data_IF_284750212139
#
_entry.id   IF_284750212139
#
_cell.length_a   1.000
_cell.length_b   1.000
_cell.length_c   1.000
_cell.angle_alpha   90.00
_cell.angle_beta   90.00
_cell.angle_gamma   90.00
#
_symmetry.space_group_name_H-M   'P 1'
#
loop_
_entity.id
_entity.type
_entity.pdbx_description
1 polymer ?
#
# COMPACT_ATOMS: atom_id res chain seq x y z
N UNK A 1 17.76 -9.38 -9.12
CA UNK A 1 16.75 -8.64 -7.53
C UNK A 1 15.35 -9.69 -7.73
N UNK A 2 14.94 -9.66 -6.26
CA UNK A 2 13.82 -10.92 -6.50
C UNK A 2 12.48 -10.05 -6.27
N UNK A 3 11.76 -10.11 -7.12
CA UNK A 3 10.75 -9.54 -7.57
C UNK A 3 9.29 -9.80 -6.47
N UNK A 4 8.61 -8.90 -5.93
CA UNK A 4 7.63 -9.60 -4.84
C UNK A 4 6.29 -8.73 -5.23
N UNK A 5 5.31 -9.30 -5.38
CA UNK A 5 4.02 -8.67 -5.88
C UNK A 5 2.84 -8.51 -4.55
N UNK A 6 3.11 -9.96 -3.77
CA UNK A 6 2.57 -10.07 -2.53
C UNK A 6 3.44 -10.48 -1.06
N UNK A 7 3.05 -9.08 -0.19
CA UNK A 7 3.32 -9.05 1.09
C UNK A 7 2.58 -9.29 2.47
N UNK A 8 2.51 -9.73 3.70
CA UNK A 8 1.92 -9.88 4.57
C UNK A 8 2.47 -8.73 5.77
N UNK A 9 1.36 -7.90 6.25
CA UNK A 9 2.06 -7.31 7.20
C UNK A 9 1.23 -6.69 8.50
N UNK A 10 1.95 -6.70 9.40
CA UNK A 10 1.43 -6.25 10.50
C UNK A 10 1.64 -4.28 10.79
N UNK A 11 0.47 -3.98 10.99
CA UNK A 11 0.21 -2.86 10.83
C UNK A 11 -0.90 -1.98 12.69
N UNK A 12 0.28 -1.16 13.19
CA UNK A 12 -0.92 -0.62 14.20
C UNK A 12 -0.63 0.60 14.51
N UNK A 13 -1.96 1.13 14.85
CA UNK A 13 -1.91 2.17 15.37
C UNK A 13 -1.72 3.23 16.70
N UNK A 14 -1.24 4.45 16.85
CA UNK A 14 -1.12 4.88 17.89
C UNK A 14 -1.73 4.56 19.28
N UNK A 15 -1.45 4.58 20.05
CA UNK A 15 -2.37 4.22 21.45
C UNK A 15 -2.40 5.87 21.83
N UNK A 16 -3.73 6.41 22.23
CA UNK A 16 -4.12 8.17 22.71
C UNK A 16 -3.35 8.10 24.13
N UNK A 17 -2.58 9.30 24.57
CA UNK A 17 -2.05 9.32 26.17
C UNK A 17 -3.12 9.58 26.62
N UNK A 18 -3.00 8.94 28.25
CA UNK A 18 -4.00 9.57 29.22
C UNK A 18 -4.13 10.68 29.70
N UNK A 19 -5.17 11.16 30.08
CA UNK A 19 -5.35 12.46 30.79
C UNK A 19 -4.59 12.75 32.37
N UNK A 20 -4.40 13.98 32.64
CA UNK A 20 -3.68 14.00 33.76
C UNK A 20 -4.51 14.06 34.55
N UNK A 21 -4.15 13.90 36.76
CA UNK A 21 -4.94 14.85 37.32
C UNK A 21 -3.75 15.48 38.02
N UNK A 22 -3.77 16.58 38.18
CA UNK A 22 -2.87 17.87 39.03
C UNK A 22 -4.13 18.47 39.38
N UNK A 23 -3.32 19.73 40.16
CA UNK A 23 -4.16 21.01 40.57
C UNK A 23 -3.10 21.99 41.23
N UNK A 24 -3.52 22.95 40.74
CA UNK A 24 -2.49 24.06 40.92
C UNK A 24 -2.29 24.46 42.36
N UNK A 25 -0.57 24.02 42.39
CA UNK A 25 -0.01 24.69 43.97
C UNK A 25 1.27 26.04 43.42
N UNK A 26 0.56 27.32 43.94
CA UNK A 26 1.51 28.27 44.16
C UNK A 26 1.90 28.86 45.36
N UNK A 27 2.04 29.81 45.62
CA UNK A 27 2.75 30.38 47.11
C UNK A 27 1.64 31.34 46.67
N UNK A 28 0.59 31.32 48.45
CA UNK A 28 -0.28 32.28 48.56
C UNK A 28 -1.78 31.47 47.84
N UNK A 29 -1.51 30.65 47.18
CA UNK A 29 -3.33 30.17 46.79
C UNK A 29 -2.84 28.51 47.33
N UNK A 30 -4.19 28.71 48.27
CA UNK A 30 -3.94 27.52 49.17
C UNK A 30 -5.10 26.27 48.43
N UNK A 31 -6.10 27.00 48.28
CA UNK A 31 -7.08 25.75 47.02
C UNK A 31 -6.60 26.60 45.50
N UNK A 32 -5.92 25.77 45.12
CA UNK A 32 -6.12 25.68 43.56
C UNK A 32 -6.66 24.96 42.99
N UNK A 33 -7.14 25.08 41.61
CA UNK A 33 -8.22 24.26 40.86
C UNK A 33 -7.71 23.46 40.20
N UNK A 34 -8.36 22.08 39.34
CA UNK A 34 -7.60 21.42 38.23
C UNK A 34 -6.64 22.06 37.46
N UNK A 35 -5.90 21.39 37.09
CA UNK A 35 -4.92 22.17 35.89
C UNK A 35 -4.65 20.72 34.96
N UNK A 36 -4.93 19.61 35.35
CA UNK A 36 -4.42 17.98 34.76
C UNK A 36 -4.83 18.30 32.92
N UNK A 37 -3.65 18.41 32.14
CA UNK A 37 -3.90 18.63 30.69
C UNK A 37 -4.51 17.31 29.85
N UNK A 38 -4.72 16.84 28.84
CA UNK A 38 -4.88 16.75 28.09
C UNK A 38 -3.98 15.43 27.92
N UNK A 39 -3.86 13.93 27.56
CA UNK A 39 -3.16 13.41 26.79
C UNK A 39 -3.27 13.70 24.99
N UNK A 40 -2.22 13.08 24.48
CA UNK A 40 -1.71 13.61 22.82
C UNK A 40 -2.67 12.06 22.10
N UNK A 41 -2.89 12.72 20.73
CA UNK A 41 -3.57 11.98 20.14
C UNK A 41 -2.08 10.65 19.83
N UNK A 42 -2.73 9.43 19.26
CA UNK A 42 -1.74 8.08 18.84
C UNK A 42 -0.94 8.37 17.57
N UNK A 43 -0.41 8.64 17.15
CA UNK A 43 0.07 8.61 15.64
C UNK A 43 -0.81 7.25 14.39
N UNK A 44 -0.69 8.03 13.36
CA UNK A 44 -1.77 7.20 12.54
C UNK A 44 -1.28 6.46 11.91
N UNK A 45 -1.54 4.99 10.91
CA UNK A 45 -1.22 4.26 9.64
C UNK A 45 -1.58 5.04 8.50
N UNK A 46 -0.54 5.48 7.67
CA UNK A 46 -1.07 6.02 6.52
C UNK A 46 -0.14 5.53 5.33
N UNK A 47 -1.11 5.23 4.60
CA UNK A 47 -0.32 4.66 3.05
C UNK A 47 0.07 5.52 2.21
N UNK A 48 1.37 5.29 1.35
CA UNK A 48 1.08 6.62 0.26
C UNK A 48 1.84 5.96 -0.69
N UNK A 49 1.38 6.33 -1.99
CA UNK A 49 2.27 5.74 -3.06
C UNK A 49 3.56 6.43 -3.75
N UNK A 50 3.78 5.89 -3.88
CA UNK A 50 5.28 6.28 -4.25
C UNK A 50 5.87 5.81 -5.92
N UNK A 51 6.08 6.65 -6.93
CA UNK A 51 6.15 6.34 -8.42
C UNK A 51 7.81 5.38 -8.69
N UNK A 52 8.63 5.77 -7.49
CA UNK A 52 9.37 5.23 -7.41
C UNK A 52 9.76 3.51 -7.62
N UNK A 53 8.49 3.20 -6.53
CA UNK A 53 8.80 1.68 -6.15
C UNK A 53 7.86 0.72 -6.92
N UNK A 54 8.47 -0.12 -7.77
CA UNK A 54 8.03 -0.89 -8.42
C UNK A 54 7.71 -2.47 -7.83
N UNK A 55 7.72 -2.46 -6.61
CA UNK A 55 7.63 -4.23 -6.06
C UNK A 55 7.71 -3.85 -4.57
N UNK A 56 7.37 -4.70 -3.71
CA UNK A 56 6.83 -4.86 -2.51
C UNK A 56 7.83 -5.62 -1.95
N UNK A 57 8.97 -5.70 -2.54
CA UNK A 57 10.41 -6.55 -1.71
C UNK A 57 10.43 -6.11 -0.28
N UNK A 58 10.69 -4.65 0.18
CA UNK A 58 11.05 -4.24 1.38
C UNK A 58 10.69 -4.70 2.69
N UNK A 59 8.88 -5.39 2.13
CA UNK A 59 7.94 -5.62 3.41
C UNK A 59 8.06 -6.87 3.40
N UNK A 60 8.87 -7.80 2.52
CA UNK A 60 9.57 -9.33 3.41
C UNK A 60 10.73 -9.20 4.46
N UNK A 61 11.21 -8.04 4.17
CA UNK A 61 12.39 -7.90 5.53
C UNK A 61 11.41 -7.10 6.49
N UNK A 62 10.88 -6.04 6.63
CA UNK A 62 10.17 -5.50 7.46
C UNK A 62 8.82 -5.50 7.25
N UNK A 63 8.33 -6.52 8.14
CA UNK A 63 6.45 -6.76 8.00
C UNK A 63 6.24 -5.83 9.71
N UNK A 64 6.54 -4.84 10.24
CA UNK A 64 5.78 -4.63 11.30
C UNK A 64 5.89 -3.22 10.99
N UNK A 65 4.94 -2.17 11.14
CA UNK A 65 4.61 -1.12 11.13
C UNK A 65 4.03 -0.46 12.47
N UNK A 66 4.40 0.33 13.70
CA UNK A 66 3.56 0.65 14.56
C UNK A 66 3.87 2.16 14.65
N UNK A 67 2.94 3.00 14.75
CA UNK A 67 2.47 4.57 14.99
C UNK A 67 3.14 4.52 16.51
N UNK A 68 3.41 5.68 16.95
CA UNK A 68 4.04 5.67 18.11
C UNK A 68 2.95 6.52 18.80
N UNK A 69 3.09 5.96 20.34
CA UNK A 69 1.67 6.46 21.49
C UNK A 69 1.77 8.08 21.02
N UNK A 70 0.68 8.18 21.68
CA UNK A 70 0.65 10.00 22.38
C UNK A 70 0.86 10.19 23.54
N UNK A 71 1.48 11.13 24.20
CA UNK A 71 2.58 11.34 25.24
C UNK A 71 1.06 11.86 26.41
N UNK A 72 1.50 11.28 27.39
CA UNK A 72 0.36 11.65 28.38
C UNK A 72 0.32 13.14 29.07
N UNK A 73 -0.92 13.59 29.42
CA UNK A 73 -0.78 14.89 29.69
C UNK A 73 -0.86 14.94 31.48
N UNK A 74 0.34 16.48 31.12
CA UNK A 74 0.99 16.63 32.39
C UNK A 74 0.27 17.86 33.20
N UNK A 75 0.17 18.06 34.76
CA UNK A 75 0.23 19.48 35.24
C UNK A 75 0.30 20.85 34.45
N UNK A 76 -0.80 21.71 34.55
CA UNK A 76 -0.37 23.12 34.48
C UNK A 76 -0.98 23.11 33.00
N UNK A 77 -1.94 22.60 33.02
CA UNK A 77 -2.84 22.46 31.66
C UNK A 77 -1.88 22.33 30.56
N UNK A 78 -0.96 21.33 30.63
CA UNK A 78 -0.35 21.13 29.34
C UNK A 78 -0.69 19.94 28.38
N UNK A 79 -0.75 19.68 27.56
CA UNK A 79 -1.12 18.60 26.20
C UNK A 79 0.02 17.92 26.12
N UNK A 80 -0.01 16.65 26.53
CA UNK A 80 0.83 15.31 25.18
C UNK A 80 0.76 15.65 24.01
N UNK A 81 1.91 15.87 23.66
CA UNK A 81 2.41 15.93 22.44
C UNK A 81 1.49 14.33 21.80
N UNK A 82 1.24 15.00 20.73
CA UNK A 82 0.53 13.90 19.17
C UNK A 82 1.77 12.45 18.89
N UNK A 83 1.62 11.60 18.75
CA UNK A 83 2.13 10.04 18.52
C UNK A 83 2.80 10.41 17.04
N UNK A 84 3.69 10.16 16.39
CA UNK A 84 4.44 10.63 15.54
C UNK A 84 3.56 9.14 14.25
N UNK A 85 2.92 9.66 12.99
CA UNK A 85 2.34 8.40 11.90
C UNK A 85 3.72 7.78 11.55
N UNK A 86 3.27 6.74 10.97
CA UNK A 86 3.85 5.80 10.52
C UNK A 86 3.19 5.47 8.88
N UNK A 87 4.52 6.15 7.60
CA UNK A 87 4.44 6.39 6.74
C UNK A 87 4.86 4.99 5.72
N UNK A 88 3.65 3.99 4.97
CA UNK A 88 4.32 2.78 4.34
C UNK A 88 3.73 3.23 3.15
N UNK A 89 4.82 3.29 2.43
CA UNK A 89 5.31 3.44 0.70
C UNK A 89 5.13 2.57 0.05
N UNK A 90 3.98 2.91 -1.06
CA UNK A 90 3.66 1.25 -2.07
C UNK A 90 3.71 1.56 -3.07
N UNK A 91 4.04 1.08 -3.97
CA UNK A 91 3.80 1.33 -5.30
C UNK A 91 1.89 1.61 -6.09
N UNK A 92 1.86 2.57 -6.91
CA UNK A 92 0.78 2.85 -7.34
C UNK A 92 0.29 1.23 -7.95
N UNK A 93 -0.98 1.24 -7.88
CA UNK A 93 -1.65 -0.61 -7.85
C UNK A 93 -1.85 -1.26 -6.96
N UNK A 94 -1.27 -0.79 -5.80
CA UNK A 94 -1.16 -2.07 -4.80
C UNK A 94 -2.81 -1.68 -4.09
N UNK A 95 -2.94 -2.73 -4.04
CA UNK A 95 -4.24 -3.36 -3.27
C UNK A 95 -4.28 -3.73 -1.68
N UNK A 96 -5.27 -3.93 -0.99
CA UNK A 96 -4.67 -3.56 0.50
C UNK A 96 -5.71 -4.78 0.98
N UNK A 97 -5.74 -6.01 1.49
CA UNK A 97 -6.44 -6.94 2.06
C UNK A 97 -6.85 -7.20 3.05
N UNK A 98 -7.72 -7.77 3.95
CA UNK A 98 -7.79 -8.04 5.34
C UNK A 98 -7.17 -9.46 5.20
N UNK A 99 -6.53 -10.18 6.39
CA UNK A 99 -5.99 -11.13 6.48
C UNK A 99 -6.12 -12.38 5.83
N UNK A 100 -7.59 -12.78 5.53
CA UNK A 100 -7.74 -14.01 4.90
C UNK A 100 -7.58 -14.00 3.21
N UNK A 101 -7.30 -12.60 2.85
CA UNK A 101 -7.21 -11.73 1.69
C UNK A 101 -8.99 -12.17 1.37
N UNK A 102 -10.06 -12.44 1.91
CA UNK A 102 -11.34 -12.20 1.45
C UNK A 102 -11.62 -10.96 1.05
N UNK A 103 -11.62 -9.31 1.64
CA UNK A 103 -12.19 -8.47 1.35
C UNK A 103 -10.89 -7.65 0.88
N UNK A 104 -11.49 -7.14 -0.03
CA UNK A 104 -10.56 -5.73 -0.38
C UNK A 104 -10.54 -4.63 0.80
N UNK A 105 -9.59 -4.19 1.40
CA UNK A 105 -9.74 -2.95 2.11
C UNK A 105 -9.77 -1.46 1.79
N UNK A 106 -8.85 -1.00 0.92
CA UNK A 106 -8.27 -0.12 -0.26
C UNK A 106 -7.66 -0.34 -1.36
N UNK A 107 -7.55 0.31 -2.53
CA UNK A 107 -7.01 -0.18 -3.42
C UNK A 107 -6.51 1.74 -3.77
N UNK A 108 -5.17 1.54 -4.00
CA UNK A 108 -4.01 2.92 -4.16
C UNK A 108 -3.77 3.07 -5.62
N UNK A 109 -4.03 3.27 -6.91
CA UNK A 109 -4.31 3.64 -7.77
C UNK A 109 -3.53 4.91 -8.44
N UNK A 110 -3.73 6.18 -7.76
CA UNK A 110 -3.63 7.66 -8.26
C UNK A 110 -1.84 7.82 -7.25
N UNK A 111 -0.84 8.00 -8.31
CA UNK A 111 0.35 8.52 -7.73
C UNK A 111 0.36 9.91 -6.72
N UNK A 112 1.38 9.28 -5.65
CA UNK A 112 1.47 10.66 -4.46
C UNK A 112 -0.57 10.29 -3.55
N UNK A 113 -0.70 9.54 -3.64
CA UNK A 113 -2.14 9.24 -3.41
C UNK A 113 -1.81 9.14 -1.44
N UNK A 114 -2.37 9.79 -0.80
CA UNK A 114 -2.45 8.99 0.57
C UNK A 114 -3.56 8.57 1.50
N UNK A 115 -3.45 8.07 1.84
CA UNK A 115 -5.00 6.86 2.29
C UNK A 115 -4.12 6.95 4.03
N UNK A 116 -4.90 7.36 4.98
CA UNK A 116 -5.18 6.90 6.39
C UNK A 116 -5.81 5.88 6.51
N UNK A 117 -4.79 4.80 7.28
CA UNK A 117 -5.48 2.88 6.85
C UNK A 117 -6.15 3.02 8.15
N UNK A 118 -4.98 2.90 9.35
CA UNK A 118 -6.05 3.46 10.76
C UNK A 118 -5.58 4.49 11.41
N UNK A 119 -6.48 4.97 11.89
CA UNK A 119 -6.08 6.49 12.92
C UNK A 119 -6.03 6.18 13.81
N UNK A 120 -5.38 7.23 14.85
CA UNK A 120 -4.27 6.67 16.29
C UNK A 120 -5.64 7.09 17.12
N UNK A 121 -5.31 6.90 18.61
CA UNK A 121 -6.45 6.65 19.65
C UNK A 121 -6.36 7.91 20.02
N UNK A 122 -7.86 8.31 19.82
CA UNK A 122 -7.71 9.80 20.83
C UNK A 122 -7.02 10.00 22.23
N UNK A 123 -6.60 11.36 22.69
CA UNK A 123 -5.92 11.32 23.59
C UNK A 123 -6.83 11.27 24.61
N UNK A 124 -7.07 11.59 26.32
CA UNK A 124 -7.76 11.02 27.36
C UNK A 124 -8.20 12.43 28.02
N UNK A 125 -8.60 12.97 28.49
CA UNK A 125 -9.36 13.89 28.79
C UNK A 125 -8.31 14.22 30.67
N UNK A 126 -8.09 15.18 30.41
CA UNK A 126 -7.57 15.74 32.16
C UNK A 126 -9.02 16.00 33.03
N UNK A 127 -8.09 16.23 34.27
CA UNK A 127 -9.56 16.49 35.25
C UNK A 127 -9.38 17.68 34.99
N UNK A 128 -8.92 19.07 34.62
CA UNK A 128 -9.77 20.38 34.49
C UNK A 128 -11.23 20.12 33.79
N UNK A 129 -11.42 19.53 32.59
CA UNK A 129 -12.31 19.29 31.99
C UNK A 129 -13.69 18.49 32.51
N UNK A 130 -13.58 18.13 33.86
CA UNK A 130 -14.32 17.66 34.75
C UNK A 130 -15.06 18.20 35.87
N UNK A 131 -14.31 19.74 35.89
CA UNK A 131 -14.60 20.48 36.88
C UNK A 131 -16.27 20.97 36.38
N UNK A 132 -16.97 21.31 37.65
CA UNK A 132 -18.61 21.88 37.88
C UNK A 132 -18.63 22.64 38.82
N UNK A 133 -20.06 23.15 39.01
CA UNK A 133 -20.18 24.01 40.07
C UNK A 133 -20.15 22.87 41.37
N UNK A 134 -20.90 21.53 41.59
CA UNK A 134 -20.75 20.49 42.40
C UNK A 134 -19.73 20.05 42.79
N UNK A 135 -18.73 20.03 41.60
CA UNK A 135 -17.61 19.45 42.12
C UNK A 135 -16.04 20.44 41.14
N UNK A 136 -15.47 20.95 42.45
CA UNK A 136 -14.43 22.15 41.92
C UNK A 136 -13.38 21.46 41.95
N UNK A 137 -13.20 20.07 42.22
CA UNK A 137 -11.62 19.62 42.66
C UNK A 137 -11.78 17.94 42.31
N UNK A 138 -12.17 17.99 40.92
CA UNK A 138 -12.59 16.63 40.65
C UNK A 138 -11.08 15.86 40.32
N UNK A 139 -11.20 14.34 40.93
CA UNK A 139 -9.91 13.74 40.63
C UNK A 139 -10.22 12.76 39.26
N UNK A 140 -11.75 12.90 38.54
CA UNK A 140 -11.41 11.65 37.53
C UNK A 140 -10.30 12.52 36.13
N UNK A 141 -9.61 11.54 35.36
CA UNK A 141 -9.69 11.66 34.43
C UNK A 141 -9.88 10.71 33.35
N UNK A 142 -9.83 10.95 31.74
CA UNK A 142 -9.96 9.58 30.87
C UNK A 142 -8.95 8.98 30.50
N UNK A 143 -8.49 7.48 30.57
CA UNK A 143 -7.59 7.39 29.79
C UNK A 143 -7.34 7.49 28.29
N UNK A 144 -6.13 7.45 27.22
CA UNK A 144 -6.75 7.55 25.69
C UNK A 144 -7.12 6.45 25.21
N UNK A 145 -7.91 6.46 23.88
CA UNK A 145 -8.04 5.29 23.39
C UNK A 145 -7.27 4.24 22.77
N UNK A 146 -7.54 3.28 22.79
CA UNK A 146 -6.78 2.23 22.70
C UNK A 146 -6.40 2.13 21.07
N UNK A 147 -5.56 1.53 21.20
CA UNK A 147 -4.53 1.17 19.31
C UNK A 147 -5.52 0.32 18.70
N UNK A 148 -5.68 0.70 17.58
CA UNK A 148 -6.37 -0.98 16.48
C UNK A 148 -4.37 -1.49 15.62
N UNK A 149 -4.98 -2.63 15.69
CA UNK A 149 -3.91 -3.54 15.12
C UNK A 149 -4.39 -4.41 14.30
N UNK A 150 -4.14 -4.74 13.37
CA UNK A 150 -4.32 -5.75 12.56
C UNK A 150 -3.04 -6.56 11.75
N UNK A 151 -3.29 -7.53 10.85
CA UNK A 151 -2.53 -8.16 10.10
C UNK A 151 -3.42 -7.64 8.61
N UNK A 152 -2.42 -7.38 7.60
CA UNK A 152 -3.48 -7.00 6.18
C UNK A 152 -2.23 -7.99 5.16
N UNK A 153 -2.66 -7.83 3.78
CA UNK A 153 -1.89 -8.63 2.98
C UNK A 153 -1.95 -7.29 1.94
N UNK A 154 -0.81 -7.07 1.40
CA UNK A 154 -0.51 -6.03 0.32
C UNK A 154 -0.50 -6.65 -0.84
N UNK A 155 -1.27 -6.56 -2.19
CA UNK A 155 -1.32 -7.12 -3.50
C UNK A 155 -0.95 -6.05 -4.63
N UNK A 156 -0.08 -5.91 -5.28
CA UNK A 156 0.29 -5.38 -6.85
C UNK A 156 -0.26 -5.97 -7.69
N UNK A 157 -1.49 -4.77 -7.97
CA UNK A 157 -1.77 -4.97 -8.70
C UNK A 157 -1.39 -5.25 -10.68
N UNK A 158 -0.27 -3.94 -10.51
CA UNK A 158 0.48 -3.81 -11.59
C UNK A 158 1.44 -5.13 -12.02
N UNK A 159 1.50 -5.10 -12.94
CA UNK A 159 2.03 -6.31 -13.74
C UNK A 159 3.26 -5.85 -14.36
N UNK A 160 3.42 -5.23 -15.13
CA UNK A 160 4.25 -4.80 -16.06
C UNK A 160 4.30 -3.32 -16.57
N UNK A 161 5.25 -2.56 -16.42
CA UNK A 161 4.67 -1.30 -17.30
C UNK A 161 4.86 -0.74 -19.07
N UNK A 162 5.44 -2.49 -19.63
CA UNK A 162 5.61 -2.57 -20.97
C UNK A 162 5.05 -3.97 -20.79
N UNK A 163 3.65 -4.56 -21.72
CA UNK A 163 3.14 -5.52 -21.72
C UNK A 163 3.46 -6.44 -23.32
N UNK A 164 4.30 -6.94 -23.78
CA UNK A 164 4.89 -7.39 -24.86
C UNK A 164 3.30 -8.53 -25.54
N UNK A 165 2.98 -8.24 -26.62
CA UNK A 165 1.75 -8.65 -27.34
C UNK A 165 2.39 -9.22 -28.94
N UNK A 166 2.24 -10.20 -29.36
CA UNK A 166 2.21 -10.81 -30.87
C UNK A 166 1.80 -12.47 -30.75
N UNK A 167 1.77 -12.54 -32.32
CA UNK A 167 1.38 -13.96 -32.59
C UNK A 167 2.64 -14.92 -32.14
N UNK A 168 2.40 -16.42 -31.62
CA UNK A 168 3.60 -17.31 -31.42
C UNK A 168 4.74 -17.29 -32.50
N UNK A 169 5.90 -17.05 -32.19
CA UNK A 169 7.22 -16.86 -32.79
C UNK A 169 7.64 -15.48 -33.73
N UNK A 170 6.73 -14.76 -32.84
CA UNK A 170 7.26 -13.55 -33.57
C UNK A 170 8.06 -12.75 -33.00
N UNK A 171 9.03 -13.31 -32.10
CA UNK A 171 10.26 -12.96 -31.85
C UNK A 171 9.84 -12.36 -30.07
N UNK A 172 9.26 -12.36 -29.65
CA UNK A 172 8.98 -11.74 -28.16
C UNK A 172 9.50 -12.06 -27.36
N UNK A 173 10.12 -13.57 -26.93
CA UNK A 173 11.21 -13.39 -25.68
C UNK A 173 12.24 -13.48 -26.42
N UNK A 174 12.99 -13.53 -27.79
CA UNK A 174 14.18 -13.37 -28.11
C UNK A 174 14.46 -11.91 -27.73
N UNK A 175 13.84 -10.71 -28.05
CA UNK A 175 13.27 -9.01 -27.69
C UNK A 175 13.65 -8.95 -26.22
N UNK A 176 12.80 -9.92 -25.54
CA UNK A 176 13.20 -9.63 -24.08
C UNK A 176 13.62 -10.33 -23.41
N UNK A 177 14.33 -11.18 -23.59
CA UNK A 177 16.25 -11.70 -23.37
C UNK A 177 17.38 -10.97 -24.07
N UNK A 178 16.92 -9.92 -25.37
CA UNK A 178 18.00 -9.51 -25.89
C UNK A 178 18.37 -7.97 -24.98
N UNK A 179 17.25 -7.48 -24.38
CA UNK A 179 17.13 -6.05 -24.21
C UNK A 179 16.93 -5.79 -22.47
N UNK A 180 16.44 -7.18 -22.22
CA UNK A 180 16.50 -7.66 -20.21
C UNK A 180 17.92 -7.54 -19.72
N UNK A 181 18.49 -6.66 -19.03
CA UNK A 181 19.51 -6.12 -18.05
C UNK A 181 19.41 -7.68 -17.09
N UNK A 182 19.14 -8.53 -16.58
CA UNK A 182 18.91 -9.70 -16.20
C UNK A 182 18.20 -10.52 -16.72
N UNK A 183 18.57 -11.78 -16.54
CA UNK A 183 18.05 -13.08 -17.06
C UNK A 183 16.53 -12.65 -16.74
N UNK A 184 16.02 -13.17 -17.98
CA UNK A 184 14.14 -13.24 -17.76
C UNK A 184 13.74 -14.54 -16.87
N UNK A 185 12.86 -13.81 -15.76
CA UNK A 185 12.91 -15.01 -15.09
C UNK A 185 10.87 -15.20 -15.41
N UNK A 186 10.62 -16.56 -15.44
CA UNK A 186 8.92 -16.92 -14.84
C UNK A 186 8.56 -16.44 -13.72
N UNK A 187 8.21 -15.93 -13.41
CA UNK A 187 6.60 -15.53 -12.50
C UNK A 187 5.78 -16.20 -12.30
N UNK A 188 5.76 -17.14 -11.23
CA UNK A 188 4.27 -17.63 -10.64
C UNK A 188 3.15 -16.58 -10.06
N UNK A 189 2.07 -15.92 -10.80
CA UNK A 189 1.21 -15.09 -10.33
C UNK A 189 0.22 -16.27 -9.94
N UNK A 190 -0.81 -15.71 -8.83
CA UNK A 190 -1.92 -16.94 -8.87
C UNK A 190 -2.84 -16.71 -9.22
N UNK A 191 -3.35 -15.84 -10.29
CA UNK A 191 -4.44 -15.50 -10.79
C UNK A 191 -3.83 -15.76 -12.53
N UNK A 192 -2.56 -16.27 -12.66
CA UNK A 192 -2.04 -16.59 -14.58
C UNK A 192 -1.98 -18.17 -14.40
N UNK A 193 -2.50 -18.74 -15.47
CA UNK A 193 -2.65 -20.30 -15.59
C UNK A 193 -1.38 -20.55 -16.97
N UNK A 194 -0.57 -19.40 -17.46
CA UNK A 194 0.39 -19.13 -18.20
C UNK A 194 1.54 -18.24 -17.44
N UNK A 195 2.71 -19.29 -16.87
CA UNK A 195 3.46 -18.21 -16.46
C UNK A 195 4.18 -17.08 -17.53
N UNK A 196 4.21 -15.39 -17.11
CA UNK A 196 4.60 -14.83 -17.58
C UNK A 196 5.96 -14.38 -17.49
N UNK A 197 6.52 -14.27 -18.83
CA UNK A 197 8.36 -14.30 -18.63
C UNK A 197 8.39 -12.50 -18.28
N UNK A 198 9.06 -12.58 -17.23
CA UNK A 198 9.70 -10.72 -16.87
C UNK A 198 11.05 -10.13 -16.95
N UNK A 199 11.42 -9.29 -17.79
CA UNK A 199 12.35 -8.38 -18.35
C UNK A 199 12.23 -6.98 -17.69
N UNK A 200 13.72 -6.55 -16.75
CA UNK A 200 13.67 -5.81 -16.07
C UNK A 200 14.63 -4.95 -16.99
N UNK A 201 14.57 -3.62 -17.70
CA UNK A 201 15.55 -2.68 -18.26
C UNK A 201 15.87 -1.86 -17.13
N UNK A 202 16.90 -1.14 -16.81
CA UNK A 202 17.59 -0.48 -15.94
C UNK A 202 17.85 0.70 -17.60
N UNK A 203 17.49 2.34 -17.14
CA UNK A 203 17.53 2.87 -18.30
C UNK A 203 17.62 3.97 -17.32
N UNK A 204 19.01 5.61 -17.25
CA UNK A 204 19.05 6.94 -16.54
C UNK A 204 18.12 6.99 -15.45
N UNK A 205 18.48 5.74 -14.01
CA UNK A 205 17.78 6.02 -12.97
C UNK A 205 16.26 5.63 -13.02
N UNK A 206 15.94 4.58 -13.81
CA UNK A 206 14.26 4.50 -13.79
C UNK A 206 14.39 2.70 -14.70
N UNK A 207 14.03 1.97 -13.61
CA UNK A 207 13.59 0.46 -14.37
C UNK A 207 12.34 0.45 -14.32
N UNK A 208 12.57 -0.65 -16.11
CA UNK A 208 11.39 -0.49 -16.81
C UNK A 208 10.96 -1.94 -16.59
N UNK A 209 9.75 -2.35 -15.66
CA UNK A 209 9.70 -4.14 -16.83
C UNK A 209 8.58 -4.36 -17.44
N UNK A 210 9.19 -4.94 -18.14
CA UNK A 210 8.17 -5.60 -19.25
C UNK A 210 7.94 -6.99 -19.09
N UNK A 211 6.40 -7.24 -19.69
CA UNK A 211 6.18 -8.65 -19.54
C UNK A 211 5.80 -9.58 -21.22
N UNK A 212 6.69 -10.21 -21.45
CA UNK A 212 5.79 -11.14 -22.06
C UNK A 212 4.85 -11.90 -21.74
N UNK A 213 3.56 -11.30 -22.70
CA UNK A 213 2.47 -12.06 -22.43
C UNK A 213 2.05 -13.76 -23.35
N UNK A 214 2.35 -14.50 -22.74
CA UNK A 214 2.16 -15.42 -23.54
C UNK A 214 0.49 -15.35 -23.94
N UNK A 215 0.74 -15.75 -25.23
CA UNK A 215 -0.85 -16.70 -25.37
C UNK A 215 -2.03 -16.08 -26.21
N UNK A 216 -1.65 -15.36 -27.42
CA UNK A 216 -2.59 -15.24 -28.57
C UNK A 216 -2.19 -16.52 -29.16
N UNK A 217 -2.71 -17.86 -28.63
CA UNK A 217 -3.20 -18.57 -29.87
C UNK A 217 -4.56 -18.92 -30.55
N UNK A 218 -4.07 -18.74 -32.05
CA UNK A 218 -5.37 -19.17 -32.92
C UNK A 218 -6.83 -19.39 -32.23
N UNK A 219 -7.50 -18.94 -32.47
CA UNK A 219 -9.15 -19.48 -31.48
C UNK A 219 -9.39 -18.37 -30.34
N UNK A 220 -8.43 -17.37 -29.96
CA UNK A 220 -8.89 -16.73 -28.74
C UNK A 220 -10.36 -16.37 -28.81
N UNK A 221 -10.29 -15.85 -29.52
CA UNK A 221 -11.83 -15.03 -30.29
C UNK A 221 -13.29 -15.83 -29.76
N UNK A 222 -13.04 -17.88 -29.71
CA UNK A 222 -13.90 -18.46 -29.98
C UNK A 222 -14.49 -18.81 -28.95
N UNK A 223 -14.13 -17.77 -27.72
CA UNK A 223 -14.78 -18.02 -26.10
C UNK A 223 -14.45 -19.17 -25.15
N UNK A 224 -13.26 -19.39 -25.72
CA UNK A 224 -12.84 -20.83 -24.60
C UNK A 224 -12.15 -20.93 -23.56
N UNK A 225 -12.32 -19.46 -23.03
CA UNK A 225 -11.88 -19.33 -21.40
C UNK A 225 -10.75 -18.64 -21.28
N UNK A 226 -9.36 -18.66 -22.09
CA UNK A 226 -8.28 -17.54 -22.49
C UNK A 226 -8.31 -16.61 -22.59
N UNK A 227 -9.49 -16.10 -23.52
CA UNK A 227 -9.62 -14.56 -24.11
C UNK A 227 -9.59 -13.79 -22.65
N UNK A 228 -10.27 -13.89 -21.22
CA UNK A 228 -10.66 -12.96 -20.23
C UNK A 228 -9.35 -12.99 -19.24
N UNK A 229 -8.40 -14.43 -19.49
CA UNK A 229 -7.19 -13.90 -18.47
C UNK A 229 -6.22 -13.11 -19.55
N UNK A 230 -6.29 -13.46 -20.56
CA UNK A 230 -5.30 -12.14 -21.38
C UNK A 230 -5.67 -11.19 -21.29
N UNK A 231 -7.26 -10.76 -21.40
CA UNK A 231 -7.48 -9.33 -21.13
C UNK A 231 -7.10 -8.91 -19.89
N UNK A 232 -7.19 -9.74 -19.03
CA UNK A 232 -6.68 -9.57 -17.71
C UNK A 232 -5.03 -9.07 -16.85
N UNK A 233 -4.57 -9.93 -18.21
CA UNK A 233 -2.75 -9.52 -18.45
C UNK A 233 -2.81 -8.26 -19.30
N UNK A 234 -3.40 -7.51 -19.65
CA UNK A 234 -3.56 -6.43 -20.83
C UNK A 234 -3.57 -5.36 -19.98
N UNK A 235 -5.09 -5.51 -18.89
CA UNK A 235 -5.26 -4.31 -18.27
C UNK A 235 -4.49 -4.07 -17.02
N UNK A 236 -3.13 -4.53 -17.08
CA UNK A 236 -2.07 -4.60 -15.96
C UNK A 236 -0.70 -3.98 -16.25
N UNK A 237 -1.04 -3.55 -17.84
CA UNK A 237 0.27 -3.21 -18.45
C UNK A 237 -0.14 -1.52 -18.75
N UNK A 238 0.74 -0.47 -18.31
CA UNK A 238 0.66 0.65 -18.47
C UNK A 238 0.78 1.08 -20.08
N UNK A 239 1.46 0.34 -21.25
CA UNK A 239 1.75 -0.02 -22.74
C UNK A 239 1.88 -0.97 -23.03
N UNK A 240 1.37 -1.56 -24.35
CA UNK A 240 1.25 -2.67 -24.92
C UNK A 240 2.28 -2.21 -26.08
N UNK A 241 3.65 -3.42 -26.27
CA UNK A 241 4.43 -3.11 -27.75
C UNK A 241 3.96 -5.09 -28.25
N UNK A 242 3.42 -4.16 -29.32
CA UNK A 242 2.81 -5.05 -30.16
C UNK A 242 3.96 -5.78 -31.42
N UNK A 243 4.53 -6.96 -31.30
CA UNK A 243 5.82 -7.06 -32.48
C UNK A 243 4.74 -7.98 -33.47
N UNK A 244 5.24 -7.47 -34.50
CA UNK A 244 4.56 -8.46 -35.89
C UNK A 244 6.16 -9.09 -36.22
N UNK A 245 5.53 -10.04 -37.22
CA UNK A 245 7.07 -10.82 -38.02
C UNK A 245 6.83 -10.40 -39.34
N UNK A 246 7.69 -9.52 -39.49
CA UNK A 246 7.34 -8.51 -41.32
C UNK A 246 7.26 -9.66 -42.38
N UNK A 247 8.21 -10.81 -42.10
CA UNK A 247 8.26 -11.85 -43.24
C UNK A 247 7.34 -13.02 -43.40
N UNK A 248 5.95 -12.83 -42.62
CA UNK A 248 4.74 -13.57 -43.02
C UNK A 248 4.33 -12.37 -43.96
N UNK A 249 3.49 -13.04 -44.91
CA UNK A 249 2.60 -12.53 -45.78
C UNK A 249 1.62 -12.25 -45.68
N UNK A 250 1.14 -12.49 -44.57
CA UNK A 250 -0.42 -11.85 -43.95
C UNK A 250 -0.16 -11.04 -42.64
N UNK A 251 1.14 -10.93 -42.59
CA UNK A 251 1.45 -9.79 -41.07
C UNK A 251 0.27 -8.79 -41.20
N UNK A 252 -0.49 -8.60 -42.13
CA UNK A 252 -1.79 -6.88 -41.83
C UNK A 252 -2.92 -7.68 -41.21
N UNK A 253 -3.22 -8.99 -41.56
CA UNK A 253 -4.41 -9.55 -40.94
C UNK A 253 -3.86 -10.06 -39.67
N UNK A 254 -3.23 -10.35 -38.84
CA UNK A 254 -2.06 -10.83 -37.63
C UNK A 254 -2.43 -9.41 -36.89
N UNK A 255 -1.90 -8.45 -37.90
CA UNK A 255 -2.00 -6.80 -36.91
C UNK A 255 -3.49 -6.67 -36.35
N UNK A 256 -3.90 -7.03 -37.75
CA UNK A 256 -5.45 -6.44 -36.68
C UNK A 256 -6.16 -7.41 -36.52
N UNK A 257 -6.02 -8.64 -36.30
CA UNK A 257 -6.44 -9.91 -35.55
C UNK A 257 -6.29 -9.59 -33.95
N UNK A 258 -5.50 -9.19 -33.66
CA UNK A 258 -5.02 -8.57 -32.36
C UNK A 258 -5.61 -7.09 -32.11
N UNK A 259 -5.90 -6.66 -32.97
CA UNK A 259 -6.79 -5.01 -31.97
C UNK A 259 -7.87 -5.22 -32.25
N UNK A 260 -8.71 -6.26 -33.13
CA UNK A 260 -10.30 -6.95 -32.68
C UNK A 260 -10.43 -7.76 -31.56
N UNK A 261 -9.64 -7.99 -30.24
CA UNK A 261 -9.88 -8.94 -29.33
C UNK A 261 -10.37 -7.63 -28.17
#
# INVERSE_FOLDING_TARGET
>A
MKFLDQAKIYVASGKGGKGCVSFRREKYIEYGGPNGGDGGKGGDVVFVTDQNLNTLIDYRYQQHFKAKKGQDGMGKNKTGSNGEDVVIKVPPGTEIHNEDKSVLLAELLENNQKYIFLKGGKGGLGNSHFKSSTNQAPRQFTNGESLEERWIWLSLKLFADVGVIGLPNAGKSTFLSTISNAQPKVADYPFTTLHPVLGVIKKFDREIVIADIPGLIEGAHEGKGLGDKFLAHIERCKILLHLIDSSDPNWKENYLSLIHI
#
